data_IF_566811886801
#
_entry.id   IF_566811886801
#
_cell.length_a   1.000
_cell.length_b   1.000
_cell.length_c   1.000
_cell.angle_alpha   90.00
_cell.angle_beta   90.00
_cell.angle_gamma   90.00
#
_symmetry.space_group_name_H-M   'P 1'
#
loop_
_entity.id
_entity.type
_entity.pdbx_description
1 polymer ?
#
# COMPACT_ATOMS: atom_id res chain seq x y z
N UNK A 1 -2.17 0.61 -16.38
CA UNK A 1 -0.78 -0.93 -16.33
C UNK A 1 -0.19 -1.01 -17.73
N UNK A 2 1.54 -0.98 -16.76
CA UNK A 2 2.15 -1.18 -18.76
C UNK A 2 3.30 -2.13 -18.43
N UNK A 3 4.10 -1.96 -19.40
CA UNK A 3 4.84 -3.18 -19.13
C UNK A 3 6.15 -2.31 -18.15
N UNK A 4 6.49 -2.86 -16.66
CA UNK A 4 7.18 -2.56 -15.81
C UNK A 4 8.59 -2.02 -16.01
N UNK A 5 9.17 -1.04 -15.50
CA UNK A 5 10.29 -0.70 -15.42
C UNK A 5 11.63 -1.92 -15.18
N UNK A 6 12.77 -1.51 -16.25
CA UNK A 6 13.71 -2.73 -15.76
C UNK A 6 14.46 -1.69 -15.12
N UNK A 7 15.74 -2.42 -14.13
CA UNK A 7 16.72 -1.81 -13.68
C UNK A 7 17.83 -1.10 -14.31
N UNK A 8 18.36 0.40 -13.50
CA UNK A 8 19.35 0.81 -14.49
C UNK A 8 20.61 -0.21 -14.68
N UNK A 9 21.12 0.56 -15.87
CA UNK A 9 22.35 -0.27 -16.51
C UNK A 9 23.33 -0.73 -15.45
N UNK A 10 23.41 -2.17 -15.80
CA UNK A 10 24.30 -2.97 -14.66
C UNK A 10 23.26 -3.78 -14.01
N UNK A 11 22.28 -3.60 -13.59
CA UNK A 11 21.75 -4.35 -12.50
C UNK A 11 21.12 -5.51 -13.50
N UNK A 12 21.48 -6.76 -13.00
CA UNK A 12 21.45 -7.77 -13.49
C UNK A 12 20.20 -8.71 -12.80
N UNK A 13 19.61 -10.14 -12.69
CA UNK A 13 18.61 -11.42 -12.43
C UNK A 13 17.59 -10.42 -11.87
N UNK A 14 17.21 -11.13 -10.95
CA UNK A 14 15.61 -10.61 -10.38
C UNK A 14 15.12 -9.18 -10.09
N UNK A 15 16.25 -8.56 -10.14
CA UNK A 15 16.06 -6.97 -9.56
C UNK A 15 16.05 -6.31 -11.01
N UNK A 16 16.09 -6.64 -11.48
CA UNK A 16 16.30 -5.97 -12.75
C UNK A 16 14.99 -5.64 -13.95
N UNK A 17 14.05 -6.98 -13.44
CA UNK A 17 12.64 -6.98 -14.06
C UNK A 17 11.76 -6.95 -13.21
N UNK A 18 10.13 -6.65 -14.05
CA UNK A 18 9.24 -7.16 -12.87
C UNK A 18 9.47 -8.17 -12.26
N UNK A 19 8.93 -8.26 -10.83
CA UNK A 19 9.01 -9.50 -10.21
C UNK A 19 8.02 -10.56 -10.34
N UNK A 20 6.71 -10.21 -11.57
CA UNK A 20 5.92 -11.41 -11.31
C UNK A 20 5.73 -11.45 -12.62
N UNK A 21 6.34 -10.54 -14.01
CA UNK A 21 6.50 -10.97 -15.11
C UNK A 21 6.55 -9.81 -16.35
N UNK A 22 5.98 -9.20 -17.06
CA UNK A 22 6.91 -7.73 -17.81
C UNK A 22 6.08 -6.66 -17.28
N UNK A 23 4.96 -7.19 -16.98
CA UNK A 23 4.78 -5.98 -16.08
C UNK A 23 4.49 -5.06 -15.45
N UNK A 24 4.03 -3.77 -14.75
CA UNK A 24 3.68 -3.37 -12.73
C UNK A 24 2.66 -2.84 -13.30
N UNK A 25 2.09 -2.02 -12.32
CA UNK A 25 1.31 -0.73 -11.67
C UNK A 25 2.34 0.31 -11.45
N UNK A 26 2.12 1.26 -12.71
CA UNK A 26 2.71 2.51 -12.82
C UNK A 26 2.40 3.29 -12.12
N UNK A 27 2.57 4.31 -11.28
CA UNK A 27 2.06 5.31 -10.55
C UNK A 27 3.02 6.83 -11.16
N UNK A 28 1.99 7.56 -10.93
CA UNK A 28 2.89 9.32 -11.17
C UNK A 28 1.96 9.71 -10.40
N UNK A 29 3.00 11.07 -10.00
CA UNK A 29 1.72 11.73 -9.03
C UNK A 29 2.52 13.33 -8.72
N UNK A 30 2.02 14.30 -9.38
CA UNK A 30 2.41 15.79 -8.99
C UNK A 30 2.62 16.36 -7.84
N UNK A 31 3.11 16.76 -7.36
CA UNK A 31 3.28 17.88 -6.23
C UNK A 31 2.68 19.57 -6.54
N UNK A 32 2.76 19.61 -8.08
CA UNK A 32 2.46 21.17 -8.42
C UNK A 32 1.19 20.87 -9.88
N UNK A 33 0.72 20.01 -9.89
CA UNK A 33 -0.43 19.54 -11.34
C UNK A 33 -1.30 20.97 -11.46
N UNK A 34 -1.64 22.35 -10.61
CA UNK A 34 -1.60 22.94 -10.79
C UNK A 34 -1.09 24.02 -10.41
N UNK A 35 -0.95 25.07 -11.07
CA UNK A 35 -0.02 26.40 -10.99
C UNK A 35 -0.71 27.12 -9.46
N UNK A 36 0.69 27.00 -8.38
CA UNK A 36 0.00 28.21 -7.02
C UNK A 36 -1.13 27.79 -6.10
N UNK A 37 -1.45 26.07 -5.93
CA UNK A 37 -2.07 25.46 -5.06
C UNK A 37 -1.57 24.85 -4.07
N UNK A 38 -1.94 23.84 -2.74
CA UNK A 38 -0.84 22.82 -2.25
C UNK A 38 -1.04 21.57 -3.29
N UNK A 39 0.02 20.71 -2.81
CA UNK A 39 -0.58 19.68 -3.77
C UNK A 39 -1.55 18.59 -3.71
N UNK A 40 -2.46 18.73 -4.77
CA UNK A 40 -3.58 17.82 -5.30
C UNK A 40 -3.94 16.55 -5.44
N UNK A 41 -2.62 16.05 -6.23
CA UNK A 41 -2.93 14.72 -7.10
C UNK A 41 -2.53 13.48 -5.83
N UNK A 42 -3.49 12.68 -6.49
CA UNK A 42 -3.35 11.57 -5.46
C UNK A 42 -4.47 10.34 -6.67
N UNK A 43 -3.34 9.24 -6.42
CA UNK A 43 -3.78 7.92 -7.40
C UNK A 43 -4.02 6.80 -6.56
N UNK A 44 -5.45 6.09 -6.62
CA UNK A 44 -5.56 5.06 -5.83
C UNK A 44 -5.89 4.20 -6.94
N UNK A 45 -5.00 2.49 -7.05
CA UNK A 45 -5.22 1.62 -7.98
C UNK A 45 -6.13 0.49 -6.64
N UNK A 46 -7.51 -0.11 -6.85
CA UNK A 46 -7.52 -1.23 -5.97
C UNK A 46 -8.81 -1.69 -6.43
N UNK A 47 -9.55 -2.90 -5.76
CA UNK A 47 -10.69 -3.17 -5.91
C UNK A 47 -11.29 -3.64 -5.01
N UNK A 48 -12.87 -3.96 -4.80
CA UNK A 48 -14.12 -4.04 -3.87
C UNK A 48 -14.13 -5.56 -3.78
N UNK A 49 -14.11 -6.41 -5.06
CA UNK A 49 -14.97 -7.44 -5.75
C UNK A 49 -14.27 -8.45 -5.09
N UNK A 50 -12.96 -8.22 -4.59
CA UNK A 50 -11.71 -9.34 -4.31
C UNK A 50 -11.68 -9.37 -2.75
N UNK A 51 -12.27 -8.44 -2.10
CA UNK A 51 -12.09 -8.20 -0.74
C UNK A 51 -13.27 -8.08 0.21
N UNK A 52 -14.40 -7.82 -0.52
CA UNK A 52 -15.31 -7.30 0.10
C UNK A 52 -16.21 -8.55 1.59
N UNK A 53 -16.28 -8.08 2.69
CA UNK A 53 -16.60 -8.87 3.52
C UNK A 53 -15.64 -9.40 4.69
N UNK A 54 -14.41 -9.76 3.63
CA UNK A 54 -12.92 -10.23 4.18
C UNK A 54 -12.74 -9.61 5.72
N UNK A 55 -12.34 -10.32 6.85
CA UNK A 55 -12.42 -10.28 7.92
C UNK A 55 -10.74 -9.24 8.12
N UNK A 56 -10.50 -8.56 8.83
CA UNK A 56 -9.49 -7.49 8.60
C UNK A 56 -8.64 -8.53 9.60
N UNK A 57 -9.21 -9.36 10.97
CA UNK A 57 -8.36 -10.38 11.17
C UNK A 57 -7.89 -10.99 10.76
N UNK A 58 -8.15 -11.52 9.52
CA UNK A 58 -7.72 -13.10 9.04
C UNK A 58 -6.34 -12.39 7.82
N UNK A 59 -6.34 -11.05 7.84
CA UNK A 59 -4.79 -10.44 7.43
C UNK A 59 -3.61 -10.97 7.78
N UNK A 60 -2.93 -11.45 6.87
CA UNK A 60 -1.32 -12.48 7.88
C UNK A 60 -0.13 -11.74 6.80
N UNK A 61 -0.18 -11.88 5.41
CA UNK A 61 0.80 -11.61 4.70
C UNK A 61 0.14 -10.09 3.97
N UNK A 62 0.93 -9.16 4.05
CA UNK A 62 0.65 -7.93 3.11
C UNK A 62 1.72 -7.21 3.10
N UNK A 63 1.54 -6.59 1.61
CA UNK A 63 2.89 -5.63 1.11
C UNK A 63 2.71 -6.21 -0.74
N UNK A 64 3.96 -5.51 -0.91
CA UNK A 64 4.52 -5.61 -2.47
C UNK A 64 5.75 -5.37 -2.21
N UNK A 65 6.21 -5.36 -3.77
CA UNK A 65 7.47 -4.64 -4.03
C UNK A 65 7.57 -3.78 -5.01
N UNK A 66 8.64 -3.14 -5.02
CA UNK A 66 8.53 -1.40 -5.22
C UNK A 66 9.92 -1.31 -6.65
N UNK A 67 9.06 -0.49 -7.32
CA UNK A 67 10.74 0.03 -8.04
C UNK A 67 10.66 1.60 -7.83
N UNK A 68 11.20 1.70 -6.52
CA UNK A 68 11.77 3.03 -6.05
C UNK A 68 12.96 3.89 -6.89
N UNK A 69 12.53 5.29 -7.25
CA UNK A 69 13.86 6.09 -8.10
C UNK A 69 14.39 6.44 -6.93
N UNK A 70 16.02 7.12 -7.70
CA UNK A 70 16.59 7.86 -6.39
C UNK A 70 16.28 9.13 -6.49
N UNK A 71 15.86 9.42 -7.69
CA UNK A 71 14.95 10.79 -7.75
C UNK A 71 13.28 10.89 -6.96
N UNK A 72 12.95 10.20 -6.47
CA UNK A 72 11.57 9.89 -5.52
C UNK A 72 12.54 9.89 -4.15
N UNK A 73 13.52 9.53 -3.87
CA UNK A 73 14.55 8.91 -2.23
C UNK A 73 14.78 10.22 -2.21
N UNK A 74 15.41 11.23 -3.09
CA UNK A 74 15.92 12.21 -3.11
C UNK A 74 15.42 13.65 -2.44
N UNK A 75 13.91 13.69 -2.67
CA UNK A 75 12.76 14.38 -2.34
C UNK A 75 12.43 13.90 -0.72
N UNK A 76 12.35 12.84 -0.30
CA UNK A 76 12.16 12.26 1.13
C UNK A 76 12.39 10.39 0.90
N UNK A 77 13.29 9.98 1.79
CA UNK A 77 13.62 8.44 1.79
C UNK A 77 12.50 8.00 1.77
N UNK A 78 11.38 8.61 2.65
CA UNK A 78 9.91 7.19 2.66
C UNK A 78 8.70 8.17 1.89
N UNK A 79 8.97 9.03 0.83
CA UNK A 79 8.03 9.34 -0.31
C UNK A 79 7.90 7.68 -1.13
N UNK A 80 7.20 6.95 -0.71
CA UNK A 80 6.65 5.75 -0.77
C UNK A 80 5.15 5.54 -0.98
N UNK A 81 4.57 4.53 -1.92
CA UNK A 81 3.32 4.38 -2.48
C UNK A 81 2.67 3.59 -0.66
N UNK A 82 1.51 3.75 -0.70
CA UNK A 82 1.52 3.29 0.36
C UNK A 82 0.24 1.81 0.31
N UNK A 83 -0.25 1.04 0.78
CA UNK A 83 -1.66 -0.07 0.96
C UNK A 83 -2.08 0.88 1.96
N UNK A 84 -3.55 0.75 1.53
CA UNK A 84 -4.94 1.30 2.05
C UNK A 84 -5.85 0.73 1.86
N UNK A 85 -6.93 0.13 3.07
CA UNK A 85 -8.08 -0.19 3.26
C UNK A 85 -8.74 0.22 4.13
N UNK A 86 -9.80 0.32 2.79
CA UNK A 86 -11.57 0.82 3.25
C UNK A 86 -12.16 -0.47 4.06
N UNK A 87 -12.37 -0.10 5.29
CA UNK A 87 -13.00 -1.05 6.18
C UNK A 87 -14.33 -0.61 6.82
N UNK A 88 -15.20 -1.74 7.73
CA UNK A 88 -15.86 -1.59 8.56
C UNK A 88 -15.17 -1.83 9.60
N UNK A 89 -14.92 -0.62 10.58
CA UNK A 89 -13.79 -1.12 11.78
C UNK A 89 -14.74 -1.09 12.72
N UNK A 90 -16.15 -0.89 12.62
CA UNK A 90 -17.35 -1.63 13.77
C UNK A 90 -17.03 -0.80 14.77
N UNK A 91 -16.05 0.16 15.17
CA UNK A 91 -15.95 1.19 16.18
C UNK A 91 -16.70 2.22 16.26
N UNK A 92 -18.33 2.23 15.79
CA UNK A 92 -19.27 3.07 16.15
C UNK A 92 -19.49 3.90 15.19
N UNK A 93 -18.40 4.11 14.14
CA UNK A 93 -18.26 4.37 12.74
C UNK A 93 -18.29 2.89 11.64
N UNK A 94 -19.29 3.00 10.56
CA UNK A 94 -19.38 2.01 9.68
C UNK A 94 -18.27 2.18 8.43
N UNK A 95 -17.31 3.00 8.72
CA UNK A 95 -16.27 3.81 7.31
C UNK A 95 -14.71 4.19 8.46
N UNK A 96 -13.67 3.57 7.67
CA UNK A 96 -12.38 4.29 7.61
C UNK A 96 -11.78 3.42 6.76
N UNK A 97 -10.70 4.40 6.49
CA UNK A 97 -9.49 3.91 5.85
C UNK A 97 -7.91 3.69 6.53
N UNK A 98 -7.62 2.08 6.74
CA UNK A 98 -6.82 1.86 7.36
C UNK A 98 -5.26 1.81 6.63
N UNK A 99 -4.60 2.61 6.79
CA UNK A 99 -3.38 3.05 6.21
C UNK A 99 -1.95 2.28 6.39
N UNK A 100 -1.17 2.06 5.68
CA UNK A 100 0.09 1.70 6.06
C UNK A 100 0.81 2.73 5.34
N UNK A 101 1.70 3.02 6.17
CA UNK A 101 2.97 3.85 5.64
C UNK A 101 4.29 3.10 5.70
N UNK A 102 4.67 2.69 4.83
CA UNK A 102 5.91 2.16 4.44
C UNK A 102 7.29 2.53 4.86
N UNK A 103 8.35 1.59 5.60
CA UNK A 103 9.72 2.28 5.83
C UNK A 103 10.33 3.08 4.33
N UNK A 104 11.54 3.72 4.22
CA UNK A 104 12.04 3.66 2.73
C UNK A 104 12.33 2.72 2.14
N UNK A 105 12.52 2.64 0.59
CA UNK A 105 12.98 1.47 0.25
C UNK A 105 13.95 0.88 0.40
N UNK A 106 14.44 -0.32 0.50
CA UNK A 106 15.82 -0.76 0.66
C UNK A 106 16.46 -0.60 -0.43
N UNK A 107 16.49 -0.29 -1.59
CA UNK A 107 17.00 0.29 -3.09
C UNK A 107 16.69 0.91 -3.44
N UNK A 108 17.33 2.03 -4.12
CA UNK A 108 16.37 2.48 -5.55
C UNK A 108 17.21 2.39 -6.56
N UNK A 109 16.66 2.58 -7.81
CA UNK A 109 16.55 2.48 -9.13
C UNK A 109 17.01 0.61 -10.09
N UNK A 110 15.93 0.10 -9.16
CA UNK A 110 15.74 -1.54 -9.05
C UNK A 110 14.73 -1.93 -8.36
N UNK A 111 14.21 -3.16 -8.77
CA UNK A 111 12.86 -4.00 -7.52
C UNK A 111 13.60 -4.22 -6.59
N UNK A 112 12.93 -3.75 -5.66
CA UNK A 112 13.00 -4.57 -4.14
C UNK A 112 13.09 -5.43 -3.91
N UNK A 113 13.57 -6.31 -2.87
CA UNK A 113 12.47 -7.87 -2.27
C UNK A 113 11.04 -7.02 -1.44
N UNK A 114 10.41 -8.22 -1.23
CA UNK A 114 8.92 -8.12 -0.91
C UNK A 114 9.36 -6.93 0.40
N UNK A 115 9.00 -5.81 0.77
CA UNK A 115 8.04 -5.13 1.67
C UNK A 115 7.42 -6.16 2.35
N UNK A 116 7.13 -5.77 3.33
CA UNK A 116 6.23 -6.68 4.11
C UNK A 116 5.49 -5.48 5.13
N UNK A 117 4.26 -5.27 4.90
CA UNK A 117 3.47 -4.31 5.74
C UNK A 117 2.71 -4.93 6.76
N UNK A 118 2.88 -5.93 7.15
CA UNK A 118 2.87 -6.85 9.03
C UNK A 118 4.21 -6.98 9.37
N UNK A 119 5.08 -6.66 9.08
CA UNK A 119 6.47 -6.21 9.95
C UNK A 119 7.01 -4.73 9.68
N UNK A 120 6.89 -4.44 8.67
CA UNK A 120 7.57 -3.01 8.24
C UNK A 120 6.51 -2.02 8.33
N UNK A 121 7.32 -0.45 8.31
CA UNK A 121 6.63 0.59 8.38
C UNK A 121 5.77 0.68 9.76
N UNK A 122 4.60 1.60 9.50
CA UNK A 122 3.52 1.57 10.79
C UNK A 122 1.78 1.69 9.58
N UNK A 123 1.10 1.74 11.03
CA UNK A 123 -0.41 1.92 10.27
C UNK A 123 -1.16 2.90 10.98
N UNK A 124 -1.51 3.51 10.88
CA UNK A 124 -2.55 4.21 10.65
C UNK A 124 -4.39 4.24 10.22
N UNK A 125 -5.56 4.76 11.36
CA UNK A 125 -6.61 4.74 10.96
C UNK A 125 -7.33 5.94 10.70
N UNK A 126 -7.96 6.36 9.64
CA UNK A 126 -8.17 8.06 9.53
C UNK A 126 -9.81 8.14 10.70
N UNK A 127 -9.95 9.49 10.46
CA UNK A 127 -11.41 9.75 11.65
C UNK A 127 -11.15 9.46 12.64
N UNK A 128 -12.65 9.05 13.29
CA UNK A 128 -13.04 8.80 14.70
C UNK A 128 -12.13 7.03 14.72
N UNK A 129 -12.12 6.26 13.96
CA UNK A 129 -11.77 5.39 13.79
C UNK A 129 -10.38 5.24 14.30
N UNK A 130 -9.49 6.13 14.12
CA UNK A 130 -8.12 6.45 14.22
C UNK A 130 -7.86 7.11 15.89
N UNK A 131 -9.24 7.80 16.55
CA UNK A 131 -9.32 7.96 17.76
C UNK A 131 -9.65 6.89 18.77
N UNK A 132 -10.60 5.86 18.39
CA UNK A 132 -10.79 5.42 18.99
C UNK A 132 -9.89 3.76 19.17
N UNK A 133 -9.07 3.32 18.03
CA UNK A 133 -7.85 2.69 18.42
C UNK A 133 -6.84 3.59 19.28
N UNK A 134 -6.56 4.66 19.60
CA UNK A 134 -4.93 5.60 19.19
C UNK A 134 -4.10 5.46 18.44
N UNK A 135 -4.94 4.35 17.34
CA UNK A 135 -3.95 4.43 16.30
C UNK A 135 -3.74 5.58 14.89
N UNK A 136 -3.75 6.94 14.95
CA UNK A 136 -3.74 7.50 14.13
C UNK A 136 -2.59 8.31 13.41
N UNK A 137 -2.79 9.05 12.48
CA UNK A 137 -1.64 9.79 11.51
C UNK A 137 -0.77 10.85 12.42
N UNK A 138 -0.77 10.91 13.75
CA UNK A 138 -0.10 11.39 14.52
C UNK A 138 0.86 10.43 15.96
N UNK A 139 -0.03 9.36 15.47
CA UNK A 139 0.20 8.11 16.82
C UNK A 139 -0.05 7.11 16.08
N UNK A 140 1.03 6.96 15.23
CA UNK A 140 1.05 5.61 14.53
C UNK A 140 1.07 4.58 14.95
N UNK A 141 0.57 3.01 14.71
CA UNK A 141 0.88 1.71 15.54
C UNK A 141 1.49 0.42 14.03
N UNK A 142 2.16 -0.39 15.05
CA UNK A 142 2.69 -1.48 14.27
C UNK A 142 1.32 -2.21 13.68
N UNK A 143 1.45 -2.84 12.41
CA UNK A 143 0.27 -4.23 12.38
C UNK A 143 -0.31 -4.71 12.99
N UNK A 144 0.73 -5.84 14.14
CA UNK A 144 -0.44 -6.08 15.20
C UNK A 144 -1.06 -4.88 16.03
N UNK A 145 -0.39 -3.91 16.14
CA UNK A 145 -0.82 -3.18 17.38
C UNK A 145 -2.02 -2.52 17.15
N UNK A 146 -1.99 -2.33 15.42
CA UNK A 146 -3.42 -1.41 14.80
C UNK A 146 -4.09 -2.52 15.03
N UNK A 147 -4.14 -3.62 14.22
CA UNK A 147 -5.22 -4.88 14.49
C UNK A 147 -5.82 -5.05 16.07
N UNK A 148 -4.97 -5.63 16.94
CA UNK A 148 -5.45 -5.88 18.36
C UNK A 148 -6.31 -4.26 19.03
N UNK A 149 -5.78 -3.20 19.03
CA UNK A 149 -6.67 -1.67 19.20
C UNK A 149 -7.41 -1.97 18.51
N UNK A 150 -7.89 -1.94 16.93
CA UNK A 150 -9.01 -2.25 16.55
C UNK A 150 -9.81 -2.79 16.76
N UNK A 151 -9.62 -4.85 17.20
CA UNK A 151 -10.42 -5.25 17.81
C UNK A 151 -11.02 -4.93 19.42
N UNK A 152 -9.94 -4.49 20.04
CA UNK A 152 -10.52 -3.71 21.17
C UNK A 152 -11.62 -2.16 21.06
N UNK A 153 -11.90 -1.78 19.74
CA UNK A 153 -12.43 -0.57 20.17
C UNK A 153 -13.78 -1.35 19.41
N UNK A 154 -14.30 -2.23 18.65
CA UNK A 154 -15.30 -2.65 18.02
C UNK A 154 -16.29 -2.99 19.37
N UNK A 155 -17.03 -2.46 18.71
CA UNK A 155 -18.82 -2.24 19.70
C UNK A 155 -19.69 -3.55 18.88
N UNK A 156 -20.33 -4.29 19.47
CA UNK A 156 -21.67 -5.20 18.95
C UNK A 156 -20.78 -6.67 18.16
N UNK A 157 -19.86 -6.92 18.55
CA UNK A 157 -19.10 -8.38 18.45
C UNK A 157 -18.87 -8.75 17.64
N UNK A 158 -19.32 -7.83 15.99
CA UNK A 158 -19.08 -8.51 14.67
C UNK A 158 -17.57 -7.50 14.63
N UNK A 159 -17.13 -8.89 13.87
CA UNK A 159 -15.52 -8.03 13.10
C UNK A 159 -15.43 -7.11 11.96
N UNK A 160 -15.06 -6.33 12.17
CA UNK A 160 -14.05 -5.80 11.33
C UNK A 160 -14.12 -6.04 10.08
N UNK A 161 -14.44 -5.59 9.08
CA UNK A 161 -14.45 -6.27 7.40
C UNK A 161 -14.06 -5.05 6.48
N UNK A 162 -13.38 -5.55 5.51
CA UNK A 162 -12.60 -5.05 4.34
C UNK A 162 -13.90 -4.83 3.41
N UNK A 163 -13.91 -3.71 2.68
CA UNK A 163 -14.36 -3.32 1.78
C UNK A 163 -13.21 -3.35 0.34
N UNK A 164 -12.45 -2.47 0.16
CA UNK A 164 -11.36 -2.17 -0.44
C UNK A 164 -10.27 -2.38 -0.07
N UNK A 165 -9.04 -2.93 -1.18
CA UNK A 165 -7.54 -2.37 -1.04
C UNK A 165 -7.30 -2.26 -2.00
N UNK A 166 -6.66 -1.14 -1.88
CA UNK A 166 -6.06 -0.41 -3.22
C UNK A 166 -4.23 -0.32 -2.73
N UNK A 167 -3.63 0.23 -3.57
CA UNK A 167 -2.31 0.55 -3.48
C UNK A 167 -2.70 2.27 -4.13
N UNK A 168 -1.53 3.13 -3.02
CA UNK A 168 -1.85 4.53 -3.49
C UNK A 168 -0.93 5.25 -3.51
N UNK A 169 -0.72 6.46 -3.79
CA UNK A 169 -0.04 7.57 -3.53
C UNK A 169 -0.66 8.89 -3.42
N UNK A 170 -0.20 9.45 -2.00
CA UNK A 170 -1.08 10.64 -1.52
C UNK A 170 -0.51 11.94 -1.76
N UNK A 171 -1.29 13.30 -1.58
CA UNK A 171 -1.21 14.44 -1.93
C UNK A 171 0.62 15.15 -1.20
N UNK A 172 1.88 14.68 -1.42
CA UNK A 172 2.70 14.95 -0.44
C UNK A 172 3.34 14.88 -1.59
N UNK A 173 4.22 13.86 -1.48
CA UNK A 173 5.49 14.49 -2.62
C UNK A 173 5.13 13.73 -4.10
N UNK A 174 6.10 14.40 -5.05
CA UNK A 174 5.55 14.01 -6.02
C UNK A 174 6.50 12.75 -6.41
N UNK A 175 5.78 11.94 -7.32
CA UNK A 175 6.57 10.52 -7.09
C UNK A 175 6.20 9.64 -8.50
N UNK A 176 7.57 9.14 -8.87
CA UNK A 176 7.00 7.92 -10.21
C UNK A 176 7.80 7.05 -9.96
N UNK A 177 6.97 5.84 -10.25
CA UNK A 177 7.62 4.58 -9.76
C UNK A 177 6.66 3.48 -10.43
N UNK A 178 7.08 2.32 -9.97
CA UNK A 178 5.99 0.86 -10.12
C UNK A 178 5.86 0.22 -8.88
N UNK A 179 4.68 -0.48 -8.68
CA UNK A 179 4.50 -1.33 -7.67
C UNK A 179 3.98 -3.22 -8.53
N UNK A 180 4.81 -3.84 -7.93
CA UNK A 180 4.46 -5.47 -8.41
C UNK A 180 3.75 -6.25 -7.35
N UNK A 181 3.27 -7.52 -7.46
CA UNK A 181 3.11 -8.84 -6.29
C UNK A 181 2.64 -8.04 -5.15
N UNK A 182 1.05 -7.29 -5.32
CA UNK A 182 0.58 -6.87 -4.16
C UNK A 182 0.43 -7.89 -3.61
N UNK A 183 0.32 -8.69 -2.11
CA UNK A 183 0.37 -10.22 -1.73
C UNK A 183 -1.04 -9.53 -0.89
N UNK A 184 -1.69 -10.33 -0.31
CA UNK A 184 -2.83 -10.61 0.48
C UNK A 184 -3.04 -12.02 0.79
N UNK A 185 -2.52 -12.45 2.16
CA UNK A 185 -2.28 -13.56 2.57
C UNK A 185 -1.48 -14.76 1.41
N UNK A 186 -2.12 -15.48 1.04
CA UNK A 186 -1.81 -16.43 -0.01
C UNK A 186 -1.99 -16.14 -1.53
N UNK A 187 -2.75 -14.85 -1.88
CA UNK A 187 -3.02 -14.39 -3.52
C UNK A 187 -1.86 -13.35 -3.07
N UNK A 188 -1.26 -13.25 -4.88
CA UNK A 188 -0.15 -12.48 -5.17
C UNK A 188 -1.32 -12.02 -6.06
N UNK A 189 -1.77 -10.57 -6.48
CA UNK A 189 -1.97 -9.64 -7.34
C UNK A 189 -0.86 -9.56 -8.05
N UNK A 190 -0.73 -9.86 -9.22
CA UNK A 190 0.28 -9.95 -10.47
C UNK A 190 -0.43 -8.61 -11.43
N UNK A 191 0.69 -7.62 -11.28
CA UNK A 191 0.20 -6.12 -12.87
C UNK A 191 0.82 -6.29 -13.53
N UNK A 192 -0.26 -7.16 -14.94
CA UNK A 192 0.12 -7.06 -16.12
C UNK A 192 -0.16 -5.87 -17.23
N UNK A 193 0.33 -5.78 -18.46
CA UNK A 193 -0.23 -4.61 -19.35
C UNK A 193 -1.64 -4.96 -19.45
N UNK A 194 -2.19 -5.49 -19.28
CA UNK A 194 -3.32 -6.32 -19.63
C UNK A 194 -4.29 -6.22 -18.48
N UNK A 195 -3.64 -6.21 -17.91
CA UNK A 195 -4.89 -6.64 -16.39
C UNK A 195 -3.94 -7.11 -14.92
N UNK A 196 -4.77 -7.79 -14.36
CA UNK A 196 -4.25 -8.17 -12.95
C UNK A 196 -4.77 -9.79 -12.93
N UNK A 197 -3.91 -10.24 -13.08
CA UNK A 197 -3.92 -11.62 -12.79
C UNK A 197 -3.37 -11.89 -11.04
N UNK A 198 -4.49 -13.09 -10.25
CA UNK A 198 -4.64 -13.78 -8.96
C UNK A 198 -3.48 -15.13 -9.06
N UNK A 199 -2.32 -14.80 -8.64
CA UNK A 199 -1.48 -16.20 -8.68
C UNK A 199 -1.35 -17.00 -7.51
N UNK A 200 -0.97 -18.02 -6.57
CA UNK A 200 -1.34 -18.30 -5.41
C UNK A 200 0.70 -17.98 -5.13
N UNK A 201 0.57 -17.44 -4.25
CA UNK A 201 1.93 -16.88 -3.19
C UNK A 201 2.82 -18.30 -3.23
N UNK A 202 3.87 -18.53 -3.55
CA UNK A 202 4.88 -19.45 -2.71
C UNK A 202 5.02 -19.58 -1.67
#
# INVERSE_FOLDING_TARGET
MRAGPYGSFGVTGSSAQPPFGVGSLGLQVSDNAMSGGTPQEKVAFGNEVDFLGNPVSGLTRVGFRVFQTQENADISASNMPNIALEINPQTGSSYTTMVWVPDPAPVTNKWSPFISAVSTGQWYFTGSAGTATGCDQTTMCSFSGAKSALAAAQVGGTPASIYTIAIAKGRDDAWVGAVDGLRINNNVYNFEPYGVNTINAP
#
